data_IF_090473856849
#
_entry.id   IF_090473856849
#
_cell.length_a   1.000
_cell.length_b   1.000
_cell.length_c   1.000
_cell.angle_alpha   90.00
_cell.angle_beta   90.00
_cell.angle_gamma   90.00
#
_symmetry.space_group_name_H-M   'P 1'
#
loop_
_entity.id
_entity.type
_entity.pdbx_description
1 polymer ?
#
# COMPACT_ATOMS: atom_id res chain seq x y z
N UNK A 1 -30.76 8.12 -2.23
CA UNK A 1 -30.31 8.05 -0.21
C UNK A 1 -29.18 7.11 -0.72
N UNK A 2 -28.35 7.08 -0.07
CA UNK A 2 -27.37 6.65 0.47
C UNK A 2 -27.01 5.65 0.86
N UNK A 3 -26.58 4.11 1.77
CA UNK A 3 -26.62 3.05 2.57
C UNK A 3 -25.06 3.27 2.17
N UNK A 4 -24.72 3.82 4.07
CA UNK A 4 -23.23 3.42 5.11
C UNK A 4 -23.43 2.41 5.51
N UNK A 5 -22.51 0.95 5.14
CA UNK A 5 -22.61 0.17 5.97
C UNK A 5 -20.71 -0.35 6.31
N UNK A 6 -20.13 -0.71 7.97
CA UNK A 6 -19.21 -1.18 8.16
C UNK A 6 -18.58 -2.97 8.36
N UNK A 7 -18.28 -3.29 7.51
CA UNK A 7 -17.80 -4.47 7.85
C UNK A 7 -16.94 -4.70 8.40
N UNK A 8 -16.98 -5.60 9.69
CA UNK A 8 -15.35 -5.63 10.75
C UNK A 8 -14.69 -7.19 9.77
N UNK A 9 -13.21 -7.06 9.41
CA UNK A 9 -12.86 -7.89 8.27
C UNK A 9 -12.76 -9.33 9.31
N UNK A 10 -12.30 -10.32 8.85
CA UNK A 10 -12.03 -11.49 9.38
C UNK A 10 -10.46 -11.38 9.56
N UNK A 11 -10.02 -12.24 10.78
CA UNK A 11 -8.49 -11.98 11.09
C UNK A 11 -7.79 -12.86 10.42
N UNK A 12 -6.62 -12.47 9.78
CA UNK A 12 -5.69 -13.36 8.79
C UNK A 12 -6.02 -13.26 7.11
N UNK A 13 -6.72 -12.59 6.91
CA UNK A 13 -7.02 -12.08 5.27
C UNK A 13 -5.51 -11.64 4.88
N UNK A 14 -5.10 -12.14 3.64
CA UNK A 14 -3.96 -11.84 3.24
C UNK A 14 -3.53 -10.48 2.59
N UNK A 15 -3.18 -9.68 2.61
CA UNK A 15 -2.74 -8.95 2.23
C UNK A 15 -2.38 -8.34 0.44
N UNK A 16 -3.61 -7.65 0.08
CA UNK A 16 -3.81 -7.72 -1.77
C UNK A 16 -5.36 -8.70 -1.64
N UNK A 17 -5.67 -9.28 -1.47
CA UNK A 17 -7.00 -9.70 -1.02
C UNK A 17 -7.76 -8.42 -1.49
N UNK A 18 -8.91 -8.61 -2.74
CA UNK A 18 -9.96 -7.67 -3.12
C UNK A 18 -11.85 -8.45 -3.01
N UNK A 19 -11.92 -7.20 -2.24
CA UNK A 19 -13.66 -7.66 -1.43
C UNK A 19 -14.52 -7.05 -2.43
N UNK A 20 -14.76 -7.32 -3.43
CA UNK A 20 -16.02 -6.16 -4.00
C UNK A 20 -17.06 -6.25 -3.54
N UNK A 21 -17.92 -5.05 -3.50
CA UNK A 21 -19.31 -5.19 -3.19
C UNK A 21 -20.01 -4.27 -3.87
N UNK A 22 -20.79 -4.74 -3.79
CA UNK A 22 -21.77 -4.43 -5.52
C UNK A 22 -23.59 -3.84 -5.22
N UNK A 23 -23.61 -2.46 -4.92
CA UNK A 23 -25.20 -2.34 -4.90
C UNK A 23 -26.46 -2.17 -5.90
N UNK A 24 -26.97 -2.33 -5.82
CA UNK A 24 -28.07 -2.82 -6.68
C UNK A 24 -29.50 -1.96 -6.41
N UNK A 25 -29.89 -1.16 -7.24
CA UNK A 25 -31.46 -0.75 -7.21
C UNK A 25 -32.41 -1.73 -7.74
N UNK A 26 -33.15 -2.25 -7.07
CA UNK A 26 -34.62 -2.37 -7.54
C UNK A 26 -36.16 -1.78 -8.03
N UNK A 27 -36.15 -2.11 -9.29
CA UNK A 27 -37.52 -1.34 -9.88
C UNK A 27 -38.90 -1.94 -10.20
N UNK A 28 -39.73 -2.19 -9.62
CA UNK A 28 -40.90 -3.41 -9.34
C UNK A 28 -40.13 -5.08 -9.47
N UNK A 29 -40.64 -5.42 -10.56
CA UNK A 29 -40.44 -6.89 -10.42
C UNK A 29 -39.41 -7.20 -11.69
N UNK A 30 -38.76 -6.46 -12.14
CA UNK A 30 -37.33 -6.35 -12.81
C UNK A 30 -36.14 -7.05 -12.18
N UNK A 31 -35.26 -7.17 -13.39
CA UNK A 31 -33.92 -7.57 -12.65
C UNK A 31 -33.16 -6.35 -12.12
N UNK A 32 -32.18 -6.37 -11.37
CA UNK A 32 -31.28 -5.72 -10.48
C UNK A 32 -30.62 -4.68 -11.48
N UNK A 33 -30.82 -3.07 -11.33
CA UNK A 33 -29.39 -2.56 -12.11
C UNK A 33 -28.48 -2.59 -10.73
N UNK A 34 -27.28 -2.54 -11.47
CA UNK A 34 -25.73 -2.51 -10.50
C UNK A 34 -25.91 -1.10 -10.67
N UNK A 35 -25.87 -0.15 -9.21
CA UNK A 35 -25.19 1.27 -9.66
C UNK A 35 -24.17 1.82 -9.00
N UNK A 36 -23.20 1.08 -8.19
CA UNK A 36 -22.06 0.30 -7.70
C UNK A 36 -21.53 -0.10 -7.34
N UNK A 37 -20.26 -0.38 -7.66
CA UNK A 37 -19.11 -0.89 -7.45
C UNK A 37 -18.10 -0.91 -6.48
N UNK A 38 -17.70 -1.06 -5.51
CA UNK A 38 -16.83 -1.08 -4.36
C UNK A 38 -15.87 -1.82 -4.06
N UNK A 39 -15.01 -1.23 -4.17
CA UNK A 39 -14.05 -2.68 -3.55
C UNK A 39 -12.96 -2.54 -2.38
N UNK A 40 -13.28 -3.17 -1.63
CA UNK A 40 -12.16 -3.06 0.05
C UNK A 40 -11.32 -3.77 -0.33
N UNK A 41 -9.82 -3.09 -0.30
CA UNK A 41 -8.76 -4.32 -0.96
C UNK A 41 -8.17 -4.23 1.03
N UNK A 42 -7.68 -5.30 1.52
CA UNK A 42 -6.95 -5.51 2.23
C UNK A 42 -5.78 -4.81 2.56
N UNK A 43 -5.86 -3.44 2.58
CA UNK A 43 -4.19 -3.01 2.83
C UNK A 43 -3.26 -3.70 3.90
N UNK A 44 -2.30 -4.03 3.47
CA UNK A 44 -1.49 -3.90 4.70
C UNK A 44 -1.86 -2.72 5.69
N UNK A 45 -2.27 -2.66 7.19
CA UNK A 45 -2.05 -0.94 7.13
C UNK A 45 -0.66 -0.28 7.22
N UNK A 46 0.00 -0.61 7.02
CA UNK A 46 1.19 -0.62 7.16
C UNK A 46 2.51 -0.12 5.69
N UNK A 47 2.02 -0.90 4.49
CA UNK A 47 2.37 -0.59 3.05
C UNK A 47 2.77 -1.55 2.14
N UNK A 48 2.90 -1.34 0.80
CA UNK A 48 3.08 -2.56 0.16
C UNK A 48 5.00 -2.65 0.36
N UNK A 49 4.89 -4.21 -0.29
CA UNK A 49 6.26 -4.44 0.30
C UNK A 49 6.78 -3.62 -0.99
N UNK A 50 8.39 -3.47 -0.72
CA UNK A 50 9.20 -3.29 -1.92
C UNK A 50 9.13 -4.04 -2.94
N UNK A 51 9.30 -3.96 -4.30
CA UNK A 51 9.75 -4.77 -5.14
C UNK A 51 7.85 -5.39 -5.73
N UNK A 52 6.79 -5.09 -4.27
CA UNK A 52 5.71 -5.98 -4.68
C UNK A 52 4.77 -5.60 -5.59
N UNK A 53 3.70 -6.14 -5.76
CA UNK A 53 2.33 -5.83 -6.95
C UNK A 53 1.62 -5.05 -5.67
N UNK A 54 1.26 -3.83 -6.63
CA UNK A 54 -0.09 -3.29 -5.49
C UNK A 54 -1.18 -2.82 -6.76
N UNK A 55 -2.49 -2.98 -6.35
CA UNK A 55 -3.51 -2.34 -7.23
C UNK A 55 -4.44 -1.45 -6.94
N UNK A 56 -4.89 -0.38 -7.57
CA UNK A 56 -5.71 0.42 -6.91
C UNK A 56 -7.14 0.45 -7.85
N UNK A 57 -8.34 0.71 -7.59
CA UNK A 57 -9.57 0.67 -7.99
C UNK A 57 -10.15 2.33 -7.99
N UNK A 58 -10.91 2.07 -9.33
CA UNK A 58 -11.52 3.47 -9.41
C UNK A 58 -12.51 3.89 -7.85
N UNK A 59 -13.40 2.88 -7.33
CA UNK A 59 -14.08 3.05 -6.58
C UNK A 59 -15.69 3.69 -7.18
N UNK A 60 -15.56 3.56 -8.48
CA UNK A 60 -16.41 4.77 -9.46
C UNK A 60 -16.83 3.89 -10.58
N UNK A 61 -18.24 3.63 -11.00
CA UNK A 61 -18.40 3.15 -12.25
C UNK A 61 -18.33 4.26 -13.17
N UNK A 62 -17.82 3.52 -14.58
CA UNK A 62 -18.15 4.85 -15.63
C UNK A 62 -17.92 4.05 -17.29
N UNK A 63 -18.07 4.66 -18.24
CA UNK A 63 -17.59 4.42 -19.93
C UNK A 63 -16.30 4.31 -19.54
N UNK A 64 -15.29 6.07 -19.39
CA UNK A 64 -14.11 5.80 -20.00
C UNK A 64 -13.31 5.94 -18.67
N UNK A 65 -12.23 5.35 -18.23
CA UNK A 65 -11.16 5.62 -17.57
C UNK A 65 -9.82 5.87 -17.82
N UNK A 66 -9.15 7.04 -16.88
CA UNK A 66 -8.06 7.00 -17.67
C UNK A 66 -7.09 7.89 -16.33
N UNK A 67 -6.74 6.90 -15.71
CA UNK A 67 -5.44 6.64 -14.39
C UNK A 67 -4.03 8.11 -14.92
N UNK A 68 -4.60 8.53 -13.41
CA UNK A 68 -2.90 10.01 -13.38
C UNK A 68 -2.05 9.55 -12.54
N UNK A 69 -1.12 9.71 -12.23
CA UNK A 69 -0.02 10.11 -11.38
C UNK A 69 0.56 11.47 -11.19
N UNK A 70 0.64 11.79 -9.82
CA UNK A 70 1.02 12.88 -9.36
C UNK A 70 2.65 12.48 -8.91
N UNK A 71 4.01 12.70 -9.20
CA UNK A 71 5.23 12.23 -8.57
C UNK A 71 5.33 14.09 -7.38
N UNK A 72 4.66 14.68 -7.35
CA UNK A 72 5.01 15.90 -6.54
C UNK A 72 4.40 17.50 -7.39
N UNK A 73 4.81 17.42 -8.98
CA UNK A 73 4.27 18.13 -9.96
C UNK A 73 3.20 18.56 -9.95
N UNK A 74 2.50 17.98 -9.28
CA UNK A 74 0.57 17.80 -10.42
C UNK A 74 0.37 16.48 -11.03
N UNK A 75 -1.08 16.18 -11.29
CA UNK A 75 -1.32 14.98 -12.30
C UNK A 75 -0.76 14.78 -13.84
N UNK A 76 -0.81 13.68 -13.93
CA UNK A 76 -0.49 13.19 -15.21
C UNK A 76 -0.41 12.14 -15.71
N UNK A 77 -2.18 11.72 -16.95
CA UNK A 77 -2.14 10.88 -17.57
C UNK A 77 -0.92 9.31 -17.61
N UNK A 78 -1.36 8.63 -16.92
CA UNK A 78 -0.58 7.15 -17.66
C UNK A 78 -0.75 7.05 -18.08
N UNK A 79 0.58 6.06 -19.00
CA UNK A 79 0.25 4.89 -20.31
C UNK A 79 0.23 3.54 -19.87
N UNK A 80 0.22 2.56 -20.38
CA UNK A 80 0.71 1.06 -20.41
C UNK A 80 1.94 0.73 -20.28
N UNK A 81 2.78 1.15 -19.55
CA UNK A 81 3.97 0.95 -19.85
C UNK A 81 4.74 0.57 -18.28
N UNK A 82 6.00 0.09 -18.94
CA UNK A 82 7.05 -0.30 -17.33
C UNK A 82 6.17 -1.22 -16.30
N UNK A 83 6.22 -0.48 -14.89
CA UNK A 83 5.34 -1.09 -14.26
C UNK A 83 3.51 -1.07 -14.43
N UNK A 84 3.60 0.17 -14.89
CA UNK A 84 1.85 -0.13 -15.30
C UNK A 84 1.10 -0.79 -15.95
N UNK A 85 -0.19 -1.23 -15.86
CA UNK A 85 -0.88 -2.32 -16.58
C UNK A 85 -2.80 -1.75 -16.35
N UNK A 86 -3.12 -1.42 -17.16
CA UNK A 86 -4.92 -1.23 -16.76
C UNK A 86 -5.23 0.04 -16.89
N UNK A 87 -4.57 1.31 -17.22
CA UNK A 87 -4.33 2.83 -17.06
C UNK A 87 -6.05 3.28 -17.67
N UNK A 88 -6.29 2.43 -18.55
CA UNK A 88 -7.61 3.03 -18.67
C UNK A 88 -9.20 1.71 -18.44
N UNK A 89 -8.74 1.22 -17.67
CA UNK A 89 -9.82 0.29 -17.06
C UNK A 89 -9.98 0.56 -15.07
N UNK A 90 -11.06 0.01 -15.12
CA UNK A 90 -11.63 0.00 -13.43
C UNK A 90 -9.98 0.08 -12.60
N UNK A 91 -9.31 -1.10 -12.97
CA UNK A 91 -8.32 -1.04 -12.36
C UNK A 91 -6.74 -0.72 -12.66
N UNK A 92 -6.01 -0.11 -11.69
CA UNK A 92 -4.35 -0.10 -12.01
C UNK A 92 -4.07 -0.80 -11.27
N UNK A 93 -2.82 -1.91 -12.44
CA UNK A 93 -2.19 -2.59 -11.64
C UNK A 93 -0.79 -1.76 -11.73
N UNK A 94 0.50 -2.17 -10.60
CA UNK A 94 1.30 -1.68 -10.54
C UNK A 94 2.22 -3.48 -10.17
N UNK A 95 3.02 -3.48 -11.20
CA UNK A 95 3.98 -5.37 -10.83
C UNK A 95 5.48 -4.50 -10.95
N UNK A 96 5.88 -5.39 -9.62
CA UNK A 96 7.40 -5.22 -9.10
C UNK A 96 7.43 -3.39 -8.90
N UNK A 97 7.16 -2.97 -7.90
CA UNK A 97 6.58 -1.16 -7.56
C UNK A 97 8.20 -1.16 -6.28
N UNK A 98 9.13 0.21 -7.33
CA UNK A 98 9.77 0.08 -6.39
C UNK A 98 9.96 1.22 -5.25
N UNK A 99 10.60 1.40 -4.57
CA UNK A 99 10.56 2.48 -3.40
C UNK A 99 10.64 3.88 -3.56
N UNK A 100 11.23 4.02 -5.10
CA UNK A 100 11.22 5.40 -5.78
C UNK A 100 9.81 6.07 -6.07
N UNK A 101 8.81 4.98 -5.96
CA UNK A 101 7.72 5.73 -6.11
C UNK A 101 6.86 6.11 -4.68
N UNK A 102 7.98 6.16 -3.59
CA UNK A 102 6.97 6.43 -2.34
C UNK A 102 6.70 7.83 -2.11
N UNK A 103 5.42 7.49 -1.43
CA UNK A 103 5.15 9.10 -1.51
C UNK A 103 3.92 9.74 -2.92
N UNK A 104 3.90 8.96 -4.16
CA UNK A 104 3.32 9.31 -5.37
C UNK A 104 1.89 9.09 -5.23
N UNK A 105 1.20 10.03 -5.49
CA UNK A 105 -0.06 10.01 -5.53
C UNK A 105 -0.84 9.52 -6.98
N UNK A 106 -1.98 8.19 -7.06
CA UNK A 106 -2.79 8.07 -8.24
C UNK A 106 -4.04 8.35 -8.08
N UNK A 107 -4.72 8.42 -9.05
CA UNK A 107 -6.14 9.02 -9.15
C UNK A 107 -6.69 8.47 -10.38
N UNK A 108 -7.59 8.41 -10.37
CA UNK A 108 -8.48 7.84 -12.12
C UNK A 108 -9.57 8.88 -12.00
N UNK A 109 -9.73 9.55 -13.44
CA UNK A 109 -10.31 10.44 -14.13
C UNK A 109 -11.48 9.25 -15.01
N UNK A 110 -12.74 9.52 -14.39
CA UNK A 110 -14.03 8.84 -15.06
C UNK A 110 -14.56 9.42 -15.34
N UNK A 111 -15.05 8.96 -16.78
CA UNK A 111 -15.92 9.98 -18.03
C UNK A 111 -15.53 11.12 -18.24
N UNK A 112 -14.41 11.67 -18.10
CA UNK A 112 -13.47 12.81 -18.32
C UNK A 112 -14.16 14.26 -16.88
N UNK A 113 -14.48 13.68 -16.32
CA UNK A 113 -15.11 14.74 -15.52
C UNK A 113 -15.23 14.45 -13.87
N UNK A 114 -15.32 13.44 -13.11
CA UNK A 114 -14.94 12.82 -11.78
C UNK A 114 -14.26 12.04 -11.65
N UNK A 115 -13.23 12.91 -10.70
CA UNK A 115 -12.26 11.95 -10.65
C UNK A 115 -12.69 10.79 -8.97
N UNK A 116 -11.51 9.81 -8.81
CA UNK A 116 -11.54 8.82 -8.12
C UNK A 116 -11.21 9.05 -6.52
N UNK A 117 -11.06 9.01 -5.46
CA UNK A 117 -10.69 9.10 -4.54
C UNK A 117 -8.84 9.20 -4.48
N UNK A 118 -7.78 9.75 -3.89
CA UNK A 118 -6.48 9.67 -3.96
C UNK A 118 -6.12 8.29 -3.09
N UNK A 119 -4.94 7.73 -3.64
CA UNK A 119 -4.26 6.49 -3.02
C UNK A 119 -2.79 7.40 -3.33
N UNK A 120 -2.35 7.12 -2.32
CA UNK A 120 -1.10 7.59 -2.03
C UNK A 120 0.19 5.98 -1.58
N UNK A 121 0.58 6.01 -2.62
CA UNK A 121 1.92 4.99 -2.48
C UNK A 121 2.85 4.99 -1.15
N UNK A 122 2.70 3.81 -0.72
CA UNK A 122 3.25 3.53 0.32
C UNK A 122 4.20 2.52 0.87
N UNK A 123 5.54 2.39 1.11
CA UNK A 123 6.20 1.28 1.21
C UNK A 123 6.44 0.71 2.72
N UNK A 124 6.30 -0.67 2.85
CA UNK A 124 6.60 -0.96 4.32
C UNK A 124 7.05 -2.08 4.35
N UNK A 125 7.85 -2.72 5.34
CA UNK A 125 8.05 -3.83 6.27
C UNK A 125 7.97 -3.74 7.49
N UNK A 126 7.66 -5.21 8.11
CA UNK A 126 7.67 -5.59 9.53
C UNK A 126 8.82 -6.76 9.79
N UNK A 127 9.18 -6.34 10.91
CA UNK A 127 10.23 -7.16 11.75
C UNK A 127 9.66 -8.54 12.15
N UNK A 128 10.08 -10.09 11.25
CA UNK A 128 9.66 -11.28 11.89
C UNK A 128 10.62 -11.37 12.87
N UNK A 129 12.37 -11.84 12.59
CA UNK A 129 13.01 -11.94 13.15
C UNK A 129 13.31 -13.46 13.43
N UNK A 130 12.87 -14.42 12.65
CA UNK A 130 12.34 -16.08 12.90
C UNK A 130 13.79 -16.36 12.15
N UNK A 131 14.74 -15.82 11.61
CA UNK A 131 16.26 -16.48 11.18
C UNK A 131 17.19 -16.21 12.34
N UNK A 132 17.26 -14.95 13.00
CA UNK A 132 18.95 -14.48 13.64
C UNK A 132 17.93 -12.99 14.02
N UNK A 133 18.72 -12.47 14.97
CA UNK A 133 18.89 -11.16 15.01
C UNK A 133 19.04 -9.88 13.96
N UNK A 134 19.99 -9.86 13.13
CA UNK A 134 20.35 -9.45 12.48
C UNK A 134 19.72 -8.56 11.52
N UNK A 135 19.66 -6.64 11.79
CA UNK A 135 18.77 -6.18 10.61
C UNK A 135 19.25 -6.36 9.05
N UNK A 136 20.32 -6.50 8.87
CA UNK A 136 20.73 -6.75 7.75
C UNK A 136 20.38 -8.12 6.64
N UNK A 137 19.50 -8.74 7.37
CA UNK A 137 19.17 -10.30 7.06
C UNK A 137 17.56 -10.39 6.05
N UNK A 138 17.51 -10.10 4.72
CA UNK A 138 16.22 -10.16 4.59
C UNK A 138 15.25 -10.88 4.74
N UNK A 139 15.61 -12.37 4.99
CA UNK A 139 14.51 -13.49 5.33
C UNK A 139 14.08 -12.92 6.90
N UNK A 140 14.63 -11.94 7.82
CA UNK A 140 14.34 -11.36 8.77
C UNK A 140 12.72 -10.13 8.83
N UNK A 141 13.03 -9.69 7.64
CA UNK A 141 11.63 -9.17 7.22
C UNK A 141 10.65 -10.22 6.74
N UNK A 142 9.37 -9.71 7.12
CA UNK A 142 7.88 -10.05 5.75
C UNK A 142 8.01 -10.10 4.46
N UNK A 143 8.55 -9.12 4.20
CA UNK A 143 8.78 -9.10 2.36
C UNK A 143 9.88 -9.39 2.22
N UNK A 144 10.34 -10.37 2.61
CA UNK A 144 12.19 -11.11 2.45
C UNK A 144 13.17 -9.68 1.78
N UNK A 145 12.71 -8.53 2.19
CA UNK A 145 13.91 -7.16 1.85
C UNK A 145 14.19 -6.20 3.39
N UNK A 146 15.35 -6.06 3.22
CA UNK A 146 15.93 -4.61 4.22
C UNK A 146 15.47 -3.70 3.85
N UNK A 147 14.73 -2.61 4.64
CA UNK A 147 14.16 -1.43 4.46
C UNK A 147 15.27 -0.60 4.10
N UNK A 148 14.83 0.55 3.80
CA UNK A 148 15.68 1.50 2.77
C UNK A 148 15.05 2.83 2.98
N UNK A 149 15.59 3.95 2.73
CA UNK A 149 15.31 5.35 3.44
C UNK A 149 13.64 5.87 2.43
N UNK A 150 12.97 5.12 1.93
CA UNK A 150 11.85 5.27 1.25
C UNK A 150 10.50 4.24 1.84
N UNK A 151 11.32 3.07 2.82
CA UNK A 151 10.50 1.81 3.71
C UNK A 151 10.36 2.17 4.74
N UNK A 152 8.95 2.10 5.39
CA UNK A 152 8.35 2.07 6.60
C UNK A 152 8.46 0.52 7.23
N UNK A 153 9.17 1.18 8.59
CA UNK A 153 9.49 -0.28 9.42
C UNK A 153 8.79 -0.31 11.00
N UNK A 154 8.04 -1.85 10.38
CA UNK A 154 6.98 -1.72 11.74
C UNK A 154 8.13 -2.97 12.86
N UNK A 155 8.02 -2.68 14.17
CA UNK A 155 8.99 -3.99 14.92
C UNK A 155 7.61 -4.25 15.86
N UNK A 156 7.11 -5.72 16.21
CA UNK A 156 6.16 -6.04 17.14
C UNK A 156 7.19 -5.95 18.53
N UNK A 157 5.99 -6.42 18.96
CA UNK A 157 6.61 -6.75 20.16
C UNK A 157 6.85 -8.13 20.90
N UNK A 158 7.92 -8.75 21.44
CA UNK A 158 7.74 -9.93 22.09
C UNK A 158 8.67 -11.06 21.04
N UNK A 159 9.48 -10.19 19.73
CA UNK A 159 10.29 -10.86 18.79
C UNK A 159 11.48 -10.82 19.21
N UNK A 160 12.14 -11.15 18.72
CA UNK A 160 13.69 -11.18 18.60
C UNK A 160 14.32 -9.48 18.41
N UNK A 161 14.91 -8.98 19.24
CA UNK A 161 15.37 -7.89 18.80
C UNK A 161 16.12 -7.19 18.05
N UNK A 162 16.17 -6.68 16.69
CA UNK A 162 16.93 -6.16 15.74
C UNK A 162 17.85 -5.52 16.18
N UNK A 163 19.33 -5.66 15.80
CA UNK A 163 20.72 -5.69 15.81
C UNK A 163 21.02 -4.76 14.67
N UNK A 164 21.38 -3.92 14.92
CA UNK A 164 21.80 -2.85 13.39
C UNK A 164 23.79 -3.21 13.56
N UNK A 165 24.46 -3.59 12.67
CA UNK A 165 25.72 -3.86 12.76
C UNK A 165 26.07 -3.55 11.49
N UNK A 166 25.75 -2.46 10.16
CA UNK A 166 26.11 -1.80 9.32
C UNK A 166 25.10 -0.46 9.45
N UNK A 167 25.80 0.48 8.84
CA UNK A 167 24.83 1.82 8.68
C UNK A 167 23.40 1.50 7.88
N UNK A 168 22.52 1.68 7.67
CA UNK A 168 21.04 1.27 7.79
C UNK A 168 20.20 2.68 7.17
N UNK A 169 19.29 2.74 6.79
CA UNK A 169 18.51 4.01 6.78
C UNK A 169 16.62 3.03 6.88
N UNK A 170 15.98 3.73 7.53
CA UNK A 170 14.27 3.49 7.07
C UNK A 170 13.82 5.47 6.83
N UNK A 171 12.66 4.83 6.31
CA UNK A 171 11.87 6.10 6.10
C UNK A 171 11.05 6.45 7.66
N UNK A 172 10.69 5.28 8.17
CA UNK A 172 10.00 5.45 9.65
C UNK A 172 10.33 4.21 10.20
N UNK A 173 10.15 4.51 12.01
CA UNK A 173 10.59 3.10 12.58
C UNK A 173 9.37 3.36 13.56
N UNK A 174 8.43 2.41 13.58
CA UNK A 174 7.35 1.92 14.56
C UNK A 174 7.58 1.04 15.13
N UNK A 175 7.90 1.20 16.58
CA UNK A 175 8.00 0.44 17.47
C UNK A 175 6.72 -0.11 18.43
N UNK A 176 6.28 -1.50 18.59
CA UNK A 176 4.97 -1.56 19.87
C UNK A 176 5.61 -1.53 21.14
N UNK A 177 4.34 -1.33 22.05
CA UNK A 177 5.09 -1.09 23.50
C UNK A 177 5.99 -2.85 23.88
N UNK A 178 7.35 -2.26 24.31
CA UNK A 178 7.99 -3.10 24.73
C UNK A 178 8.68 -3.80 23.59
N UNK A 179 8.95 -3.32 22.50
CA UNK A 179 9.93 -3.39 21.32
C UNK A 179 11.22 -2.96 21.49
N UNK A 180 12.39 -3.17 21.08
CA UNK A 180 13.14 -2.58 21.38
C UNK A 180 14.28 -3.06 19.79
N UNK A 181 14.73 -1.69 19.19
CA UNK A 181 16.04 -2.28 18.68
C UNK A 181 17.57 -1.15 18.90
N UNK A 182 18.16 -2.59 18.84
CA UNK A 182 19.71 -1.89 19.02
C UNK A 182 20.95 -2.19 18.19
N UNK A 183 21.37 -0.92 18.24
CA UNK A 183 22.36 0.00 17.16
C UNK A 183 23.99 -0.72 17.67
N UNK A 184 24.24 -1.44 16.88
CA UNK A 184 26.19 -1.53 17.63
C UNK A 184 26.90 -1.01 17.61
N UNK A 185 27.98 -0.63 18.35
CA UNK A 185 28.86 0.70 18.81
C UNK A 185 29.35 1.01 16.88
N UNK A 186 29.24 2.24 16.67
CA UNK A 186 29.98 2.72 15.43
C UNK A 186 29.36 2.56 14.22
N UNK A 187 27.72 1.99 14.41
CA UNK A 187 27.49 2.23 13.01
C UNK A 187 25.96 2.92 13.84
N UNK A 188 24.81 3.35 12.52
CA UNK A 188 24.27 4.51 12.60
C UNK A 188 22.98 3.71 11.90
N UNK A 189 21.69 4.00 12.21
CA UNK A 189 20.18 4.35 11.85
C UNK A 189 19.75 5.53 11.12
N UNK A 190 19.63 5.93 10.07
CA UNK A 190 19.24 6.48 10.02
C UNK A 190 18.18 6.77 9.67
N UNK A 191 17.18 7.81 10.03
CA UNK A 191 15.50 7.70 9.46
C UNK A 191 14.96 8.61 8.91
N UNK A 192 14.76 9.09 7.82
CA UNK A 192 14.61 10.03 6.83
C UNK A 192 13.24 10.31 6.48
N UNK A 193 12.31 9.92 7.31
CA UNK A 193 11.11 10.82 7.37
C UNK A 193 11.05 11.54 8.35
N UNK A 194 11.00 12.72 8.42
CA UNK A 194 10.86 13.68 9.45
C UNK A 194 9.65 13.49 10.17
N UNK A 195 9.87 13.61 11.53
CA UNK A 195 8.77 13.94 12.11
C UNK A 195 8.62 15.33 12.56
N UNK A 196 8.18 16.11 11.25
CA UNK A 196 7.22 17.65 12.35
C UNK A 196 6.74 17.82 13.17
#
# INVERSE_FOLDING_TARGET
GYILFRVKPKTGLPVGDVFTNNAAIYFDFNLPVITNVDHTIIGSNNGVCPNGNVSYFAGITGNTYQWQVNSGSGYTNLSNAGIYSGVTTAKLTLTNAPTSLSAFRYRCLVNGTTYSPENIMRFAVQWKGTVNNAWANPANWDCNTVPDAKTEVLVPAGLTNPRISSNVSCYSLRLSPGATVTVASGFTLNITGKTN
#
